data_IF_988650677662
#
_entry.id   IF_988650677662
#
_cell.length_a   1.000
_cell.length_b   1.000
_cell.length_c   1.000
_cell.angle_alpha   90.00
_cell.angle_beta   90.00
_cell.angle_gamma   90.00
#
_symmetry.space_group_name_H-M   'P 1'
#
loop_
_entity.id
_entity.type
_entity.pdbx_description
1 polymer ?
#
# COMPACT_ATOMS: atom_id res chain seq x y z
N UNK A 1 21.98 31.56 23.02
CA UNK A 1 21.38 30.54 23.96
C UNK A 1 21.34 29.30 23.31
N UNK A 2 21.54 28.08 23.24
CA UNK A 2 21.21 27.12 22.45
C UNK A 2 20.14 26.48 23.70
N UNK A 3 18.98 26.35 22.85
CA UNK A 3 17.62 25.87 23.06
C UNK A 3 17.67 23.95 23.08
N UNK A 4 17.90 23.58 24.30
CA UNK A 4 18.35 21.95 24.94
C UNK A 4 16.67 21.60 24.42
N UNK A 5 16.12 21.40 22.90
CA UNK A 5 15.67 20.48 22.82
C UNK A 5 15.67 18.40 23.45
N UNK A 6 14.85 18.47 24.34
CA UNK A 6 14.26 17.35 25.32
C UNK A 6 14.19 16.27 24.27
N UNK A 7 15.44 15.54 23.82
CA UNK A 7 15.90 14.71 22.96
C UNK A 7 15.29 13.02 23.60
N UNK A 8 14.78 12.96 24.61
CA UNK A 8 14.49 12.05 25.43
C UNK A 8 12.85 10.99 24.86
N UNK A 9 11.95 11.76 24.09
CA UNK A 9 11.00 11.22 23.43
C UNK A 9 10.91 10.81 21.79
N UNK A 10 11.78 10.96 21.34
CA UNK A 10 11.29 11.08 19.53
C UNK A 10 11.57 9.72 19.55
N UNK A 11 12.42 8.50 19.94
CA UNK A 11 11.49 6.93 19.72
C UNK A 11 10.16 6.46 20.09
N UNK A 12 10.20 6.31 21.53
CA UNK A 12 8.66 6.33 21.55
C UNK A 12 7.55 6.86 20.97
N UNK A 13 7.64 8.10 20.50
CA UNK A 13 7.00 8.83 19.82
C UNK A 13 6.81 8.11 17.96
N UNK A 14 7.92 7.64 17.42
CA UNK A 14 7.91 6.71 16.10
C UNK A 14 7.77 5.82 16.60
N UNK A 15 8.23 4.90 17.68
CA UNK A 15 7.07 3.36 17.77
C UNK A 15 5.71 3.91 18.13
N UNK A 16 5.04 4.51 19.03
CA UNK A 16 4.01 4.76 18.35
C UNK A 16 2.91 4.88 17.39
N UNK A 17 3.39 5.50 16.33
CA UNK A 17 3.04 5.80 15.52
C UNK A 17 3.24 4.77 14.04
N UNK A 18 4.20 4.44 14.53
CA UNK A 18 4.75 2.55 13.32
C UNK A 18 3.87 1.39 14.05
N UNK A 19 3.51 1.11 15.05
CA UNK A 19 2.51 0.95 15.74
C UNK A 19 1.04 0.50 15.07
N UNK A 20 0.32 1.94 14.96
CA UNK A 20 -0.69 2.70 14.15
C UNK A 20 -0.80 2.33 12.69
N UNK A 21 0.29 2.35 12.57
CA UNK A 21 0.97 2.41 11.13
C UNK A 21 1.08 0.76 10.47
N UNK A 22 1.71 0.30 11.01
CA UNK A 22 1.50 -1.71 11.42
C UNK A 22 0.01 -2.26 11.04
N UNK A 23 -0.92 -1.93 12.04
CA UNK A 23 -1.83 -2.00 12.34
C UNK A 23 -2.69 -1.37 10.81
N UNK A 24 -2.64 -0.30 10.74
CA UNK A 24 -2.83 -0.05 9.07
C UNK A 24 -2.89 -0.47 7.80
N UNK A 25 -1.69 -1.10 8.01
CA UNK A 25 -1.25 -1.76 6.56
C UNK A 25 -1.44 -3.30 6.76
N UNK A 26 -1.54 -3.90 8.14
CA UNK A 26 -1.86 -5.34 8.37
C UNK A 26 -3.29 -5.73 7.88
N UNK A 27 -4.21 -4.80 8.52
CA UNK A 27 -5.65 -4.81 8.33
C UNK A 27 -6.05 -4.73 6.33
N UNK A 28 -5.45 -3.83 5.96
CA UNK A 28 -5.27 -3.73 4.59
C UNK A 28 -5.18 -4.86 4.24
N UNK A 29 -4.98 -5.77 4.03
CA UNK A 29 -4.42 -7.31 3.71
C UNK A 29 -5.21 -8.13 4.09
N UNK A 30 -5.30 -8.46 5.29
CA UNK A 30 -6.00 -8.96 6.19
C UNK A 30 -7.42 -9.66 5.61
N UNK A 31 -8.22 -8.70 5.24
CA UNK A 31 -9.95 -8.30 4.53
C UNK A 31 -9.86 -8.75 3.60
N UNK A 32 -8.76 -9.27 2.75
CA UNK A 32 -8.78 -10.05 1.63
C UNK A 32 -9.44 -11.43 1.95
N UNK A 33 -8.48 -11.99 2.44
CA UNK A 33 -8.69 -13.64 3.01
C UNK A 33 -10.57 -13.47 3.40
N UNK A 34 -11.46 -12.31 4.13
CA UNK A 34 -12.38 -12.65 4.27
C UNK A 34 -13.53 -12.83 3.15
N UNK A 35 -13.01 -12.13 2.16
CA UNK A 35 -13.86 -11.80 1.47
C UNK A 35 -15.22 -12.19 0.64
N UNK A 36 -14.95 -14.18 0.32
CA UNK A 36 -15.31 -14.99 0.12
C UNK A 36 -17.14 -15.10 1.40
N UNK A 37 -16.28 -15.29 2.64
CA UNK A 37 -17.50 -14.56 3.61
C UNK A 37 -18.04 -13.62 3.61
N UNK A 38 -17.50 -12.81 3.35
CA UNK A 38 -18.25 -11.16 3.49
C UNK A 38 -19.24 -11.34 1.98
N UNK A 39 -18.77 -12.03 1.19
CA UNK A 39 -20.14 -11.87 0.05
C UNK A 39 -21.00 -12.76 -0.05
N UNK A 40 -21.15 -13.59 0.86
CA UNK A 40 -22.02 -14.21 1.19
C UNK A 40 -22.74 -13.78 2.22
N UNK A 41 -22.47 -12.65 3.63
CA UNK A 41 -22.98 -12.02 4.69
C UNK A 41 -23.37 -11.19 4.16
N UNK A 42 -23.38 -10.83 3.02
CA UNK A 42 -23.69 -9.49 2.62
C UNK A 42 -24.74 -9.37 1.32
N UNK A 43 -24.56 -10.69 0.77
CA UNK A 43 -25.23 -10.78 -0.32
C UNK A 43 -24.30 -9.86 -1.95
N UNK A 44 -23.52 -10.16 -1.86
CA UNK A 44 -22.57 -9.18 -3.16
C UNK A 44 -21.75 -10.02 -4.03
N UNK A 45 -21.11 -9.49 -4.80
CA UNK A 45 -20.43 -10.26 -5.56
C UNK A 45 -18.91 -10.04 -5.33
N UNK A 46 -17.85 -10.19 -6.24
CA UNK A 46 -16.60 -9.87 -6.03
C UNK A 46 -16.10 -7.98 -6.59
N UNK A 47 -17.07 -8.01 -6.95
CA UNK A 47 -17.01 -6.39 -7.05
C UNK A 47 -17.22 -5.49 -6.54
N UNK A 48 -18.67 -5.71 -5.70
CA UNK A 48 -19.05 -5.36 -4.53
C UNK A 48 -18.41 -5.39 -3.28
N UNK A 49 -17.72 -6.88 -2.92
CA UNK A 49 -16.78 -6.49 -1.34
C UNK A 49 -15.57 -6.35 -1.68
N UNK A 50 -14.72 -6.40 -3.15
CA UNK A 50 -13.14 -5.72 -3.49
C UNK A 50 -13.44 -3.91 -2.85
N UNK A 51 -14.48 -3.32 -2.31
CA UNK A 51 -14.49 -2.03 -2.22
C UNK A 51 -13.85 -2.04 -0.70
N UNK A 52 -14.15 -3.40 -0.04
CA UNK A 52 -13.57 -2.99 1.65
C UNK A 52 -11.82 -2.90 1.54
N UNK A 53 -11.46 -3.54 0.90
CA UNK A 53 -10.12 -2.79 0.20
C UNK A 53 -9.42 -1.43 -0.73
N UNK A 54 -10.40 -1.50 -1.60
CA UNK A 54 -10.36 -0.41 -2.80
C UNK A 54 -10.40 0.90 -2.34
N UNK A 55 -11.41 0.41 -1.59
CA UNK A 55 -12.31 2.25 -0.61
C UNK A 55 -11.36 2.79 0.50
N UNK A 56 -10.86 1.72 1.40
CA UNK A 56 -9.64 1.84 1.88
C UNK A 56 -8.32 2.48 1.20
N UNK A 57 -7.90 2.08 0.66
CA UNK A 57 -6.84 2.53 -0.41
C UNK A 57 -7.13 3.70 -1.22
N UNK A 58 -8.07 3.92 -1.28
CA UNK A 58 -8.42 5.32 -2.34
C UNK A 58 -8.47 6.83 -0.96
N UNK A 59 -9.06 5.99 0.12
CA UNK A 59 -9.13 7.23 1.22
C UNK A 59 -7.27 7.35 1.52
N UNK A 60 -6.53 6.20 1.54
CA UNK A 60 -5.11 6.77 1.97
C UNK A 60 -4.66 7.58 0.51
N UNK A 61 -4.80 7.13 -0.47
CA UNK A 61 -4.47 7.82 -2.02
C UNK A 61 -5.07 9.32 -1.83
N UNK A 62 -6.16 9.87 -1.41
CA UNK A 62 -6.53 11.03 -1.07
C UNK A 62 -6.02 11.95 -0.63
N UNK A 63 -5.83 11.01 0.98
CA UNK A 63 -4.94 11.96 1.54
C UNK A 63 -3.30 12.07 1.99
N UNK A 64 -2.81 11.18 1.48
CA UNK A 64 -1.13 11.32 1.49
C UNK A 64 -1.05 12.60 0.59
N UNK A 65 -1.48 12.84 -0.36
CA UNK A 65 -0.93 14.45 -1.05
C UNK A 65 -1.06 15.59 -0.19
N UNK A 66 -1.86 15.33 0.76
CA UNK A 66 -2.02 16.45 1.59
C UNK A 66 -1.32 16.58 3.28
N UNK A 67 -0.57 15.68 3.27
CA UNK A 67 0.33 15.44 4.48
C UNK A 67 1.03 16.47 4.83
N UNK A 68 1.71 17.15 3.30
CA UNK A 68 2.83 18.04 3.72
C UNK A 68 1.74 19.41 3.67
N UNK A 69 0.81 19.56 3.39
CA UNK A 69 -0.15 20.70 4.06
C UNK A 69 -0.14 20.34 5.77
N UNK A 70 -0.47 19.32 5.80
CA UNK A 70 -0.89 19.07 7.36
C UNK A 70 0.02 19.40 8.31
N UNK A 71 1.18 18.58 8.22
CA UNK A 71 2.44 18.64 8.79
C UNK A 71 2.85 20.18 8.84
N UNK A 72 2.60 21.14 8.09
CA UNK A 72 3.10 22.36 7.99
C UNK A 72 2.06 23.25 8.96
N UNK A 73 0.65 22.65 9.02
CA UNK A 73 -0.23 23.48 9.83
C UNK A 73 -0.86 23.10 10.99
N UNK A 74 -0.68 21.65 11.48
CA UNK A 74 -0.69 21.22 12.53
C UNK A 74 0.13 20.38 13.63
N UNK A 75 0.07 20.31 14.83
CA UNK A 75 1.31 20.29 15.92
C UNK A 75 1.18 18.43 15.27
N UNK A 76 2.25 17.45 15.49
CA UNK A 76 2.83 16.56 15.61
C UNK A 76 1.29 15.69 16.56
N UNK A 77 1.50 16.45 17.75
CA UNK A 77 0.16 15.48 18.34
C UNK A 77 -1.36 15.74 18.00
N UNK A 78 -1.56 16.64 17.30
CA UNK A 78 -3.05 16.89 16.67
C UNK A 78 -3.01 16.16 15.64
N UNK A 79 -2.12 15.98 14.59
CA UNK A 79 -1.98 14.95 13.67
C UNK A 79 -2.02 13.51 13.97
N UNK A 80 -1.43 13.35 14.99
CA UNK A 80 -0.94 12.33 15.75
C UNK A 80 -2.50 11.73 16.37
N UNK A 81 -2.90 12.53 17.09
CA UNK A 81 -4.49 12.66 17.83
C UNK A 81 -5.27 11.79 16.34
N UNK A 82 -5.82 12.57 15.70
CA UNK A 82 -6.58 12.58 14.38
C UNK A 82 -6.85 11.23 13.93
N UNK A 83 -5.12 11.01 13.27
CA UNK A 83 -4.88 9.70 12.72
C UNK A 83 -5.45 8.45 13.57
N UNK A 84 -4.99 8.70 14.96
CA UNK A 84 -5.56 7.75 15.60
C UNK A 84 -6.84 7.41 15.77
N UNK A 85 -8.23 8.52 16.62
CA UNK A 85 -9.28 8.90 16.71
C UNK A 85 -10.11 8.27 15.31
N UNK A 86 -9.37 8.60 14.04
CA UNK A 86 -10.22 7.97 12.90
C UNK A 86 -10.06 6.80 13.11
N UNK A 87 -9.00 6.29 13.48
CA UNK A 87 -8.24 5.05 12.42
C UNK A 87 -9.50 3.93 13.79
N UNK A 88 -9.33 4.30 14.92
CA UNK A 88 -10.14 3.50 15.91
C UNK A 88 -11.32 4.02 16.22
N UNK A 89 -12.05 4.56 15.78
CA UNK A 89 -13.22 5.20 15.32
C UNK A 89 -13.62 4.16 14.48
N UNK A 90 -12.93 3.44 12.87
CA UNK A 90 -13.38 3.27 11.94
C UNK A 90 -13.39 1.93 12.66
N UNK A 91 -11.93 1.27 13.27
CA UNK A 91 -12.56 -0.47 13.97
C UNK A 91 -13.31 -0.12 14.62
N UNK A 92 -14.01 0.47 15.44
CA UNK A 92 -15.11 0.13 16.39
C UNK A 92 -16.49 0.41 15.45
N UNK A 93 -16.63 0.96 14.52
CA UNK A 93 -17.62 0.36 13.69
C UNK A 93 -17.36 -0.89 12.72
N UNK A 94 -16.69 -0.77 12.38
CA UNK A 94 -16.16 -2.38 11.49
C UNK A 94 -16.34 -3.29 12.23
N UNK A 95 -15.99 -3.30 13.77
CA UNK A 95 -16.68 -4.31 14.69
C UNK A 95 -18.09 -4.83 14.92
N UNK A 96 -18.99 -3.88 14.96
CA UNK A 96 -20.05 -3.98 14.86
C UNK A 96 -21.22 -3.48 13.89
N UNK A 97 -20.58 -3.82 12.64
CA UNK A 97 -21.03 -3.75 11.20
C UNK A 97 -22.05 -4.52 11.07
N UNK A 98 -23.38 -4.35 10.62
CA UNK A 98 -24.23 -4.80 10.08
C UNK A 98 -24.77 -4.68 8.77
N UNK A 99 -23.71 -4.19 7.76
CA UNK A 99 -24.40 -3.90 6.46
C UNK A 99 -22.55 -3.75 5.40
N UNK A 100 -22.53 -3.85 4.63
CA UNK A 100 -20.91 -3.38 4.03
C UNK A 100 -21.56 -2.31 3.79
N UNK A 101 -22.59 -1.71 3.97
CA UNK A 101 -22.21 0.13 3.96
C UNK A 101 -21.68 0.55 4.75
N UNK A 102 -21.60 0.13 5.74
CA UNK A 102 -21.23 0.39 7.48
C UNK A 102 -19.82 0.21 7.47
N UNK A 103 -19.68 -1.11 7.18
CA UNK A 103 -18.15 -1.68 6.91
C UNK A 103 -17.11 -0.79 6.13
N UNK A 104 -18.07 -0.08 4.76
CA UNK A 104 -16.87 0.65 3.90
C UNK A 104 -16.85 1.80 4.49
N UNK A 105 -17.80 2.32 5.15
CA UNK A 105 -17.87 3.23 6.15
C UNK A 105 -16.76 4.00 6.97
N UNK A 106 -16.28 2.51 8.19
CA UNK A 106 -15.29 2.36 8.72
C UNK A 106 -14.33 2.20 8.18
N UNK A 107 -13.89 1.58 7.21
CA UNK A 107 -13.00 1.11 6.38
C UNK A 107 -12.00 2.26 5.48
N UNK A 108 -13.00 3.27 4.96
CA UNK A 108 -12.56 5.05 4.85
C UNK A 108 -12.33 5.56 5.72
N UNK A 109 -12.50 5.46 6.83
CA UNK A 109 -12.32 5.85 7.89
C UNK A 109 -10.62 5.53 8.37
N UNK A 110 -10.56 4.60 8.71
CA UNK A 110 -9.62 3.24 8.45
C UNK A 110 -8.49 4.03 7.39
N UNK A 111 -9.06 4.16 6.50
CA UNK A 111 -7.93 4.17 5.40
C UNK A 111 -7.22 6.43 5.41
N UNK A 112 -8.22 7.17 6.28
CA UNK A 112 -7.68 8.72 6.68
C UNK A 112 -7.18 8.17 7.60
N UNK A 113 -6.81 7.75 8.67
CA UNK A 113 -6.31 7.18 9.73
C UNK A 113 -4.90 7.03 8.99
N UNK A 114 -5.11 5.77 8.56
CA UNK A 114 -3.15 5.35 7.84
C UNK A 114 -2.44 6.00 6.85
N UNK A 115 -3.89 7.01 6.59
CA UNK A 115 -3.02 7.79 4.82
C UNK A 115 -2.38 9.24 6.08
N UNK A 116 -2.80 9.61 7.46
CA UNK A 116 -1.96 10.72 8.11
C UNK A 116 -0.89 9.57 8.78
N UNK A 117 -0.84 8.55 9.32
CA UNK A 117 0.31 8.32 10.02
C UNK A 117 1.13 7.88 9.48
N UNK A 118 1.32 7.01 8.86
CA UNK A 118 2.11 7.11 7.70
C UNK A 118 3.70 7.76 7.04
N UNK A 119 2.98 9.05 6.72
CA UNK A 119 4.00 10.16 6.52
C UNK A 119 4.31 10.96 7.49
N UNK A 120 3.34 10.93 8.77
CA UNK A 120 3.48 11.63 10.05
C UNK A 120 4.72 10.79 10.55
N UNK A 121 4.87 9.07 10.78
CA UNK A 121 6.01 8.11 11.17
C UNK A 121 6.96 9.06 10.67
N UNK A 122 7.36 9.04 9.30
CA UNK A 122 8.55 9.48 8.97
C UNK A 122 9.07 11.11 9.23
N UNK A 123 7.55 12.01 9.11
CA UNK A 123 8.12 13.12 10.29
C UNK A 123 8.92 13.38 11.16
N UNK A 124 7.95 12.38 12.36
CA UNK A 124 8.63 13.00 13.51
C UNK A 124 10.35 12.16 13.89
N UNK A 125 10.57 10.85 13.05
CA UNK A 125 12.11 10.74 12.53
C UNK A 125 12.95 11.83 12.24
N UNK A 126 12.76 12.54 10.83
CA UNK A 126 13.24 13.44 10.37
C UNK A 126 12.92 14.89 11.59
N UNK A 127 12.39 15.08 12.68
CA UNK A 127 12.08 16.42 13.12
C UNK A 127 12.56 16.18 14.43
N UNK A 128 12.23 14.85 15.25
CA UNK A 128 12.33 14.33 16.64
C UNK A 128 13.48 13.53 17.26
N UNK A 129 13.93 12.81 16.23
CA UNK A 129 14.80 11.76 16.39
C UNK A 129 16.42 12.50 15.90
N UNK A 130 17.78 12.17 16.63
CA UNK A 130 19.05 12.77 16.03
C UNK A 130 19.42 12.21 15.26
N UNK A 131 20.15 12.87 14.33
CA UNK A 131 20.14 12.93 12.61
C UNK A 131 21.52 11.41 13.00
N UNK A 132 22.33 11.15 13.98
CA UNK A 132 22.92 10.38 13.58
C UNK A 132 21.90 8.85 14.03
N UNK A 133 20.89 8.93 14.31
CA UNK A 133 19.97 7.61 14.21
C UNK A 133 19.12 7.59 13.22
N UNK A 134 18.36 8.33 12.62
CA UNK A 134 17.89 9.00 11.70
C UNK A 134 17.67 7.49 10.76
N UNK A 135 18.81 6.89 10.04
CA UNK A 135 19.16 5.48 9.53
C UNK A 135 18.26 4.24 10.17
N UNK A 136 18.35 4.18 11.19
CA UNK A 136 18.35 3.10 11.96
C UNK A 136 17.07 3.13 12.52
N UNK A 137 16.12 4.55 12.50
CA UNK A 137 14.59 4.01 12.82
C UNK A 137 14.01 4.35 11.85
N UNK A 138 14.58 5.03 10.75
CA UNK A 138 13.79 4.67 8.95
C UNK A 138 13.93 3.53 8.62
N UNK A 139 14.84 2.90 9.12
CA UNK A 139 14.77 1.32 8.47
C UNK A 139 13.95 0.78 9.46
N UNK A 140 13.64 0.79 10.79
CA UNK A 140 12.49 0.27 11.55
C UNK A 140 11.00 0.42 11.17
N UNK A 141 10.97 1.91 11.01
CA UNK A 141 9.90 2.49 10.88
C UNK A 141 9.30 1.50 8.91
N UNK A 142 10.40 1.65 8.04
CA UNK A 142 10.01 1.00 6.68
C UNK A 142 10.07 -1.01 7.20
N UNK A 143 10.57 -0.68 8.31
CA UNK A 143 10.51 -3.25 8.53
C UNK A 143 8.84 -2.80 9.11
N UNK A 144 8.20 -1.90 9.40
CA UNK A 144 6.71 -2.25 9.92
C UNK A 144 5.28 -2.34 8.60
N UNK A 145 6.04 -1.14 7.75
CA UNK A 145 5.16 -1.17 6.67
C UNK A 145 5.62 -2.58 5.74
N UNK A 146 6.72 -2.64 5.41
CA UNK A 146 7.27 -3.94 4.64
C UNK A 146 6.43 -5.39 5.43
N UNK A 147 6.47 -5.25 6.93
CA UNK A 147 6.07 -6.91 7.56
C UNK A 147 5.08 -7.21 6.79
N UNK A 148 3.76 -6.28 6.97
CA UNK A 148 2.60 -5.87 7.90
C UNK A 148 2.00 -6.73 6.50
N UNK A 149 2.33 -6.26 5.17
CA UNK A 149 0.95 -6.94 3.72
C UNK A 149 1.54 -8.38 3.81
N UNK A 150 3.06 -8.67 4.23
CA UNK A 150 3.34 -10.32 4.52
C UNK A 150 2.00 -11.34 5.21
N UNK A 151 1.54 -10.55 6.39
CA UNK A 151 1.22 -11.42 7.52
C UNK A 151 0.14 -10.88 7.97
N UNK A 152 -0.48 -10.24 6.67
CA UNK A 152 -1.88 -9.90 7.37
C UNK A 152 -2.83 -11.05 6.44
N UNK A 153 -2.56 -11.32 5.45
CA UNK A 153 -3.56 -12.66 4.88
C UNK A 153 -3.75 -13.68 6.05
N UNK A 154 -1.91 -14.44 6.41
CA UNK A 154 -2.46 -14.96 7.61
C UNK A 154 -3.01 -14.78 8.54
N UNK A 155 -2.48 -13.84 9.49
CA UNK A 155 -3.58 -13.58 10.22
C UNK A 155 -4.82 -13.12 10.01
N UNK A 156 -5.14 -12.44 9.37
CA UNK A 156 -6.73 -12.52 8.79
C UNK A 156 -7.64 -14.07 8.59
N UNK A 157 -6.84 -15.13 8.07
CA UNK A 157 -7.12 -16.04 8.08
C UNK A 157 -7.33 -17.29 9.34
N UNK A 158 -6.16 -16.68 9.91
CA UNK A 158 -6.44 -17.74 11.33
C UNK A 158 -7.49 -17.18 11.97
N UNK A 159 -7.90 -15.84 12.29
CA UNK A 159 -8.51 -15.39 13.25
C UNK A 159 -9.84 -15.11 12.77
N UNK A 160 -9.93 -15.21 11.63
CA UNK A 160 -11.57 -14.95 10.80
C UNK A 160 -11.92 -16.27 11.12
N UNK A 161 -11.30 -17.15 11.08
CA UNK A 161 -11.65 -19.33 11.04
C UNK A 161 -12.11 -19.20 12.05
N UNK A 162 -11.00 -19.11 13.74
CA UNK A 162 -11.34 -19.28 14.43
C UNK A 162 -13.03 -18.70 14.95
N UNK A 163 -12.71 -17.40 15.03
CA UNK A 163 -13.40 -16.39 15.99
C UNK A 163 -14.41 -15.47 15.02
N UNK A 164 -14.19 -15.57 13.54
CA UNK A 164 -15.31 -14.68 12.70
C UNK A 164 -14.24 -13.38 12.16
N UNK A 165 -14.72 -13.41 10.60
CA UNK A 165 -14.14 -12.15 10.39
C UNK A 165 -13.94 -10.46 11.62
N UNK A 166 -14.82 -10.58 11.86
CA UNK A 166 -15.17 -9.13 13.26
C UNK A 166 -14.09 -8.82 13.80
N UNK A 167 -13.45 -10.34 14.77
CA UNK A 167 -12.35 -11.02 15.47
C UNK A 167 -11.56 -9.99 14.98
N UNK A 168 -10.74 -9.79 13.46
CA UNK A 168 -9.58 -9.23 13.10
C UNK A 168 -9.57 -7.98 13.88
N UNK A 169 -10.94 -7.11 14.00
CA UNK A 169 -10.95 -5.54 14.11
C UNK A 169 -10.94 -5.48 15.62
N UNK A 170 -11.34 -6.43 16.88
CA UNK A 170 -11.15 -6.21 17.64
C UNK A 170 -9.69 -6.68 18.52
N UNK A 171 -8.81 -7.59 17.07
CA UNK A 171 -7.65 -8.13 17.79
C UNK A 171 -7.10 -6.80 17.86
N UNK A 172 -7.15 -5.93 16.59
CA UNK A 172 -6.25 -4.28 17.14
C UNK A 172 -6.79 -3.54 17.84
N UNK A 173 -7.65 -3.73 18.97
CA UNK A 173 -7.83 -2.80 19.56
C UNK A 173 -7.32 -2.29 20.81
N UNK A 174 -6.54 -3.93 21.42
CA UNK A 174 -5.38 -3.18 22.18
C UNK A 174 -4.34 -2.45 21.82
N UNK A 175 -3.36 -3.05 20.54
CA UNK A 175 -2.29 -2.68 20.07
C UNK A 175 -2.71 -0.45 19.67
N UNK A 176 -4.08 -0.45 19.01
CA UNK A 176 -4.37 0.66 18.95
C UNK A 176 -4.14 2.00 20.24
N UNK A 177 -5.03 1.32 21.51
CA UNK A 177 -5.09 2.17 22.92
C UNK A 177 -3.18 2.29 23.06
N UNK A 178 -2.51 0.93 22.90
CA UNK A 178 -1.35 1.43 23.28
C UNK A 178 -0.65 2.01 22.43
N UNK A 179 -0.95 2.39 21.26
CA UNK A 179 -0.47 3.43 20.27
C UNK A 179 -0.52 4.78 20.88
N UNK A 180 -2.13 4.32 21.04
CA UNK A 180 -2.45 5.92 21.27
C UNK A 180 -2.19 6.94 22.49
N UNK A 181 -2.52 6.15 23.77
CA UNK A 181 -1.58 6.03 25.01
C UNK A 181 -0.03 6.18 25.18
N UNK A 182 0.75 5.61 24.26
CA UNK A 182 2.27 5.73 24.10
C UNK A 182 2.61 6.86 23.68
N UNK A 183 1.78 7.22 22.68
CA UNK A 183 2.02 8.65 21.85
C UNK A 183 1.37 9.90 22.19
N UNK A 184 0.42 9.73 23.40
CA UNK A 184 0.26 11.30 23.98
C UNK A 184 1.33 11.35 25.34
N UNK A 185 1.96 10.39 25.49
CA UNK A 185 2.53 10.09 26.42
C UNK A 185 4.07 10.82 25.82
N UNK A 186 4.51 10.28 24.78
CA UNK A 186 5.75 10.64 24.03
C UNK A 186 5.75 12.12 23.13
N UNK A 187 4.25 12.38 22.64
CA UNK A 187 4.73 13.55 21.44
C UNK A 187 4.24 14.64 22.43
N UNK A 188 4.88 15.56 22.77
CA UNK A 188 4.79 17.05 23.81
C UNK A 188 3.92 17.91 22.91
N UNK A 189 3.24 18.70 23.47
CA UNK A 189 2.02 19.56 23.08
C UNK A 189 3.36 20.88 22.16
N UNK A 190 3.32 20.87 21.26
CA UNK A 190 3.73 22.27 20.51
C UNK A 190 3.14 23.29 20.48
N UNK A 191 3.43 24.60 20.08
CA UNK A 191 2.51 25.97 19.56
C UNK A 191 2.43 25.65 18.04
N UNK A 192 1.02 25.72 17.79
CA UNK A 192 0.60 25.89 16.47
C UNK A 192 1.15 26.70 15.33
N UNK A 193 1.14 26.08 14.39
CA UNK A 193 2.19 26.64 13.38
C UNK A 193 1.34 27.59 12.49
N UNK A 194 1.88 28.39 11.67
CA UNK A 194 1.44 29.34 11.30
C UNK A 194 0.98 28.83 10.14
N UNK A 195 -1.00 29.36 10.37
CA UNK A 195 -1.43 28.48 9.19
C UNK A 195 -1.53 28.65 7.45
N UNK A 196 -1.35 28.39 7.14
CA UNK A 196 -0.89 28.10 5.20
C UNK A 196 -2.28 28.41 4.45
N UNK A 197 -3.12 28.72 3.75
CA UNK A 197 -4.14 28.44 2.91
C UNK A 197 -4.22 26.90 2.41
N UNK A 198 -4.92 26.51 2.38
CA UNK A 198 -5.20 25.07 1.80
C UNK A 198 -5.96 25.09 0.49
N UNK A 199 -5.36 24.28 -0.50
CA UNK A 199 -6.40 24.52 -1.89
C UNK A 199 -6.94 23.41 -2.08
N UNK A 200 -8.60 23.97 -1.78
CA UNK A 200 -9.28 22.70 -1.41
C UNK A 200 -10.30 22.42 -2.52
N UNK A 201 -9.85 22.92 -3.82
CA UNK A 201 -10.42 23.09 -4.95
C UNK A 201 -9.41 21.78 -5.51
N UNK A 202 -7.99 21.54 -5.91
CA UNK A 202 -7.07 21.28 -6.08
C UNK A 202 -7.64 19.28 -5.24
N UNK A 203 -7.64 19.30 -3.45
CA UNK A 203 -8.07 18.11 -3.28
C UNK A 203 -9.67 17.61 -3.71
N UNK A 204 -10.11 18.45 -3.75
CA UNK A 204 -11.63 17.64 -4.03
C UNK A 204 -11.63 16.89 -5.36
N UNK A 205 -11.19 18.22 -6.25
CA UNK A 205 -10.80 17.24 -7.86
C UNK A 205 -10.15 16.11 -8.35
N UNK A 206 -8.63 16.29 -7.10
CA UNK A 206 -7.71 15.08 -7.04
C UNK A 206 -9.13 13.51 -6.52
N UNK A 207 -9.29 13.97 -5.26
CA UNK A 207 -10.52 12.86 -4.78
C UNK A 207 -11.34 12.21 -5.97
N UNK A 208 -12.27 13.08 -6.42
CA UNK A 208 -13.10 12.70 -7.51
C UNK A 208 -12.54 11.90 -9.00
N UNK A 209 -11.38 12.65 -9.16
CA UNK A 209 -10.86 12.04 -10.85
C UNK A 209 -10.34 9.87 -10.13
N UNK A 210 -9.51 10.19 -8.71
CA UNK A 210 -9.41 9.06 -7.99
C UNK A 210 -10.78 7.97 -7.79
N UNK A 211 -11.43 8.61 -7.67
CA UNK A 211 -13.11 7.85 -7.55
C UNK A 211 -13.54 7.68 -8.75
N UNK A 212 -13.53 8.35 -9.42
CA UNK A 212 -14.12 8.29 -10.92
C UNK A 212 -13.41 6.90 -11.89
N UNK A 213 -11.72 6.94 -11.66
CA UNK A 213 -11.39 6.12 -12.39
C UNK A 213 -11.21 4.47 -11.55
N UNK A 214 -11.58 4.57 -10.52
CA UNK A 214 -12.04 3.12 -10.01
C UNK A 214 -13.25 2.65 -10.50
N UNK A 215 -14.40 3.33 -10.20
CA UNK A 215 -16.00 3.54 -10.98
C UNK A 215 -15.49 2.75 -12.58
N UNK A 216 -14.65 3.84 -13.10
CA UNK A 216 -14.80 3.78 -14.71
C UNK A 216 -14.10 2.20 -14.60
N UNK A 217 -13.25 1.61 -14.21
CA UNK A 217 -12.55 0.08 -13.81
C UNK A 217 -13.79 -1.28 -13.78
N UNK A 218 -14.42 -0.63 -12.22
CA UNK A 218 -15.54 -1.50 -11.68
C UNK A 218 -17.10 -1.34 -13.21
N UNK A 219 -17.24 -0.15 -13.66
CA UNK A 219 -18.75 -0.57 -14.57
C UNK A 219 -18.28 -0.08 -15.85
N UNK A 220 -17.28 -0.29 -16.37
CA UNK A 220 -16.28 -0.20 -17.87
C UNK A 220 -17.34 0.83 -18.35
N UNK A 221 -17.43 1.96 -17.73
CA UNK A 221 -18.74 3.23 -18.66
C UNK A 221 -17.60 4.29 -18.59
N UNK A 222 -18.38 4.91 -19.82
CA UNK A 222 -17.28 5.79 -20.72
C UNK A 222 -18.18 7.15 -19.80
N UNK A 223 -18.70 7.16 -19.10
CA UNK A 223 -19.63 8.57 -18.03
C UNK A 223 -18.64 8.63 -17.42
N UNK A 224 -17.88 7.61 -16.61
CA UNK A 224 -16.80 7.97 -15.58
C UNK A 224 -15.67 8.10 -16.06
N UNK A 225 -15.00 7.63 -17.27
CA UNK A 225 -14.18 8.12 -18.28
C UNK A 225 -13.87 9.24 -18.44
N UNK A 226 -15.30 9.94 -18.92
CA UNK A 226 -15.32 11.09 -19.33
C UNK A 226 -14.79 12.35 -17.61
N UNK A 227 -15.73 11.58 -16.73
CA UNK A 227 -15.79 12.58 -15.51
C UNK A 227 -13.85 12.54 -15.08
N UNK A 228 -13.19 11.52 -15.22
CA UNK A 228 -11.96 11.47 -15.13
C UNK A 228 -11.14 12.74 -15.66
N UNK A 229 -11.22 12.94 -16.94
CA UNK A 229 -10.72 13.43 -17.32
C UNK A 229 -10.87 14.78 -17.18
N UNK A 230 -12.14 15.10 -16.75
CA UNK A 230 -12.80 16.44 -16.79
C UNK A 230 -12.23 16.72 -15.04
N UNK A 231 -11.97 15.92 -14.17
CA UNK A 231 -11.32 15.64 -12.89
C UNK A 231 -10.16 16.26 -12.73
N UNK A 232 -9.17 15.46 -13.68
CA UNK A 232 -7.85 15.51 -13.54
C UNK A 232 -7.24 16.83 -14.70
N UNK A 233 -7.94 17.06 -15.20
CA UNK A 233 -7.85 18.31 -16.01
C UNK A 233 -8.17 19.49 -14.88
N UNK A 234 -8.89 19.94 -14.25
CA UNK A 234 -9.48 20.62 -12.92
C UNK A 234 -8.17 20.33 -12.50
N UNK A 235 -8.37 19.13 -11.85
CA UNK A 235 -6.92 19.23 -10.25
C UNK A 235 -5.96 19.77 -11.44
N UNK A 236 -4.98 19.39 -12.78
CA UNK A 236 -4.28 20.10 -13.12
C UNK A 236 -3.95 21.74 -12.82
N UNK A 237 -5.48 22.16 -13.46
CA UNK A 237 -5.64 23.83 -13.55
C UNK A 237 -5.54 24.67 -11.92
N UNK A 238 -6.69 23.54 -10.60
CA UNK A 238 -6.40 24.00 -9.39
C UNK A 238 -4.59 23.84 -8.60
N UNK A 239 -3.79 22.94 -9.04
CA UNK A 239 -3.08 22.56 -8.61
C UNK A 239 -2.07 23.75 -8.82
N UNK A 240 -1.97 23.79 -10.05
CA UNK A 240 -0.89 24.93 -10.52
C UNK A 240 -0.18 26.31 -9.71
N UNK A 241 -1.21 27.14 -8.90
CA UNK A 241 -1.07 27.83 -8.20
C UNK A 241 -0.16 27.90 -6.47
N UNK A 242 -0.83 26.60 -6.00
CA UNK A 242 -0.78 26.46 -4.70
C UNK A 242 -0.51 24.70 -5.30
N UNK A 243 0.28 24.23 -4.92
CA UNK A 243 0.51 22.43 -5.17
C UNK A 243 0.11 21.94 -4.34
N UNK A 244 -0.99 20.92 -4.33
CA UNK A 244 -0.92 19.76 -3.24
C UNK A 244 0.29 18.93 -3.81
N UNK A 245 0.54 18.33 -4.72
CA UNK A 245 1.33 17.72 -5.36
C UNK A 245 2.39 18.21 -6.56
N UNK A 246 3.69 18.00 -6.33
CA UNK A 246 4.55 18.92 -7.22
C UNK A 246 4.46 17.54 -8.39
N UNK A 247 4.29 18.16 -9.93
CA UNK A 247 4.79 17.74 -11.03
C UNK A 247 6.27 17.52 -11.37
N UNK A 248 7.16 18.56 -11.04
CA UNK A 248 8.55 18.47 -11.13
C UNK A 248 9.29 17.38 -11.69
N UNK A 249 9.33 16.38 -10.63
CA UNK A 249 10.04 14.62 -10.79
C UNK A 249 9.48 14.07 -11.88
N UNK A 250 8.02 14.15 -12.24
CA UNK A 250 7.70 13.64 -13.65
C UNK A 250 8.32 14.21 -15.08
N UNK A 251 9.38 15.27 -15.11
CA UNK A 251 9.94 15.99 -16.48
C UNK A 251 11.23 14.83 -16.08
N UNK A 252 11.12 13.94 -15.28
CA UNK A 252 12.23 13.52 -15.52
C UNK A 252 12.30 11.80 -15.98
N UNK A 253 12.70 11.34 -17.10
CA UNK A 253 12.28 10.17 -17.81
C UNK A 253 12.79 8.66 -16.94
N UNK A 254 13.71 8.96 -16.05
CA UNK A 254 14.41 8.09 -15.74
C UNK A 254 13.50 8.10 -14.50
N UNK A 255 13.34 8.98 -13.06
CA UNK A 255 12.07 8.26 -12.06
C UNK A 255 10.80 7.54 -12.70
N UNK A 256 10.06 8.23 -13.78
CA UNK A 256 9.09 8.02 -14.48
C UNK A 256 8.89 6.51 -14.71
N UNK A 257 10.60 5.77 -15.48
CA UNK A 257 10.39 4.86 -15.64
C UNK A 257 10.93 3.51 -14.44
N UNK A 258 12.11 4.16 -13.27
CA UNK A 258 12.04 3.52 -12.08
C UNK A 258 10.89 3.37 -11.29
N UNK A 259 9.47 4.57 -11.63
CA UNK A 259 8.40 4.67 -10.44
C UNK A 259 7.31 3.77 -11.15
N UNK A 260 7.91 3.58 -12.37
CA UNK A 260 6.84 2.11 -13.15
C UNK A 260 6.91 1.14 -12.51
N UNK A 261 8.40 0.37 -12.05
CA UNK A 261 8.32 -0.52 -11.33
C UNK A 261 7.80 -0.62 -10.27
N UNK A 262 8.34 0.75 -9.53
CA UNK A 262 7.61 0.39 -8.08
C UNK A 262 6.27 -0.08 -8.51
N UNK A 263 5.22 0.93 -9.23
CA UNK A 263 3.92 0.67 -9.05
C UNK A 263 3.70 -0.83 -9.53
N UNK A 264 4.12 -1.22 -10.74
CA UNK A 264 3.56 -2.43 -10.98
C UNK A 264 4.41 -3.49 -10.11
N UNK A 265 4.86 -3.82 -9.23
CA UNK A 265 5.53 -4.79 -7.90
C UNK A 265 4.41 -4.29 -6.80
N UNK A 266 3.90 -3.04 -6.71
CA UNK A 266 2.94 -2.75 -5.71
C UNK A 266 1.66 -3.32 -6.40
N UNK A 267 0.96 -2.98 -7.66
CA UNK A 267 0.00 -3.80 -8.13
C UNK A 267 0.42 -5.43 -7.91
N UNK A 268 1.25 -5.91 -8.23
CA UNK A 268 1.80 -7.27 -8.27
C UNK A 268 1.30 -7.99 -6.75
N UNK A 269 2.06 -7.72 -5.87
CA UNK A 269 1.52 -7.68 -4.21
C UNK A 269 0.21 -8.18 -3.85
N UNK A 270 -0.69 -6.67 -3.98
CA UNK A 270 -1.73 -6.15 -3.76
C UNK A 270 -2.69 -7.42 -4.36
N UNK A 271 -2.25 -7.48 -5.89
CA UNK A 271 -3.07 -8.30 -6.95
C UNK A 271 -3.15 -9.63 -6.24
N UNK A 272 -1.78 -10.36 -5.81
CA UNK A 272 -1.67 -11.92 -5.45
C UNK A 272 -2.14 -12.00 -4.29
N UNK A 273 -2.37 -10.68 -3.36
CA UNK A 273 -3.04 -10.74 -2.27
C UNK A 273 -4.30 -11.24 -2.06
N UNK A 274 -5.79 -10.73 -3.59
CA UNK A 274 -6.58 -10.75 -3.54
C UNK A 274 -6.88 -12.31 -4.38
N UNK A 275 -5.95 -12.31 -5.56
CA UNK A 275 -6.14 -13.93 -5.82
C UNK A 275 -6.09 -15.14 -5.35
N UNK A 276 -5.24 -15.29 -4.56
CA UNK A 276 -5.05 -16.14 -4.08
C UNK A 276 -5.54 -16.75 -3.57
N UNK A 277 -6.42 -16.07 -2.06
CA UNK A 277 -7.18 -16.07 -1.09
C UNK A 277 -8.60 -16.29 -1.14
N UNK A 278 -8.94 -15.72 -2.78
CA UNK A 278 -10.08 -16.01 -3.14
C UNK A 278 -10.46 -17.04 -3.76
N UNK A 279 -9.37 -17.23 -4.75
CA UNK A 279 -9.51 -18.71 -5.46
C UNK A 279 -9.11 -19.96 -4.89
N UNK A 280 -8.55 -20.14 -3.48
CA UNK A 280 -8.36 -21.25 -2.79
C UNK A 280 -9.40 -21.48 -1.96
N UNK A 281 -10.37 -20.64 -1.64
CA UNK A 281 -11.31 -20.79 -1.00
C UNK A 281 -12.50 -20.89 -2.02
N UNK A 282 -12.82 -20.04 -3.17
CA UNK A 282 -13.90 -20.50 -3.76
C UNK A 282 -13.76 -21.56 -5.27
N UNK A 283 -12.60 -21.84 -5.32
CA UNK A 283 -12.46 -22.98 -6.73
C UNK A 283 -12.29 -24.10 -5.85
N UNK A 284 -11.35 -24.09 -4.78
CA UNK A 284 -11.14 -25.62 -4.33
C UNK A 284 -11.83 -26.10 -2.71
N UNK A 285 -12.58 -24.48 -2.46
CA UNK A 285 -13.19 -25.01 -0.93
C UNK A 285 -12.89 -24.95 0.30
N UNK A 286 -11.32 -24.56 0.41
CA UNK A 286 -10.49 -24.61 1.57
C UNK A 286 -10.94 -23.54 2.35
N UNK A 287 -10.46 -23.49 3.52
CA UNK A 287 -10.63 -22.45 4.81
C UNK A 287 -10.06 -21.38 4.62
N UNK A 288 -10.40 -20.07 5.18
CA UNK A 288 -9.43 -18.83 5.36
C UNK A 288 -8.33 -19.04 5.56
N UNK A 289 -8.11 -20.13 6.78
CA UNK A 289 -6.52 -20.48 7.39
C UNK A 289 -6.27 -20.88 5.93
N UNK A 290 -6.34 -22.21 5.45
CA UNK A 290 -5.63 -22.45 4.10
C UNK A 290 -5.45 -21.50 3.36
N UNK A 291 -5.77 -21.04 2.85
CA UNK A 291 -5.63 -19.66 2.16
C UNK A 291 -4.53 -18.49 3.00
N UNK A 292 -4.96 -18.55 4.22
CA UNK A 292 -4.10 -17.67 4.86
C UNK A 292 -2.42 -18.13 4.36
N UNK A 293 -2.71 -19.08 5.67
CA UNK A 293 -1.44 -19.87 5.69
C UNK A 293 -0.51 -20.35 4.52
N UNK A 294 -1.12 -20.57 2.79
CA UNK A 294 -0.57 -20.40 1.60
C UNK A 294 0.05 -18.86 1.35
N UNK A 295 -0.23 -17.95 2.15
CA UNK A 295 0.43 -16.92 1.52
C UNK A 295 1.67 -16.36 2.79
N UNK A 296 1.63 -17.39 3.93
CA UNK A 296 2.89 -16.84 4.49
C UNK A 296 4.44 -17.25 3.88
N UNK A 297 4.55 -18.72 3.52
CA UNK A 297 6.00 -18.95 2.78
C UNK A 297 6.67 -17.74 2.23
N UNK A 298 5.62 -17.66 0.68
CA UNK A 298 5.76 -16.45 -0.42
C UNK A 298 5.94 -14.53 0.52
N UNK A 299 5.46 -14.19 1.29
CA UNK A 299 5.33 -13.61 2.17
C UNK A 299 6.82 -13.09 3.44
N UNK A 300 6.84 -14.46 4.27
CA UNK A 300 8.40 -14.50 4.88
C UNK A 300 9.90 -14.29 3.39
N UNK A 301 9.52 -14.98 2.21
CA UNK A 301 10.38 -14.29 1.66
C UNK A 301 10.55 -13.13 1.14
N UNK A 302 9.29 -12.32 1.29
CA UNK A 302 9.55 -10.84 0.22
C UNK A 302 9.97 -10.20 2.10
N UNK A 303 9.48 -10.18 3.06
CA UNK A 303 10.68 -9.81 4.33
C UNK A 303 11.83 -10.10 4.58
N UNK A 304 12.39 -10.86 3.97
CA UNK A 304 14.06 -11.21 4.36
C UNK A 304 14.75 -11.00 3.16
N UNK A 305 13.79 -11.09 1.94
CA UNK A 305 14.71 -10.92 1.13
C UNK A 305 14.17 -9.28 0.26
N UNK A 306 14.01 -8.53 0.97
CA UNK A 306 13.91 -6.69 1.18
C UNK A 306 14.90 -6.73 1.95
N UNK A 307 15.47 -7.06 2.74
CA UNK A 307 16.43 -6.60 4.00
C UNK A 307 17.59 -7.01 3.25
N UNK A 308 17.73 -8.25 2.69
CA UNK A 308 18.90 -8.61 2.05
C UNK A 308 19.21 -8.05 0.60
N UNK A 309 18.20 -7.45 -0.55
CA UNK A 309 18.66 -6.61 -1.01
C UNK A 309 18.59 -5.36 -1.11
N UNK A 310 18.13 -4.65 0.20
CA UNK A 310 18.65 -3.32 0.48
C UNK A 310 20.30 -3.39 0.52
N UNK A 311 20.50 -4.52 1.78
CA UNK A 311 22.34 -4.86 1.66
C UNK A 311 22.97 -4.70 0.66
N UNK A 312 22.63 -5.28 -0.02
CA UNK A 312 23.08 -5.76 -1.74
C UNK A 312 23.04 -4.18 -2.25
N UNK A 313 22.12 -3.78 -2.32
CA UNK A 313 22.17 -2.40 -2.92
C UNK A 313 23.03 -1.82 -2.60
N UNK A 314 23.23 -1.54 -1.24
CA UNK A 314 23.99 -0.67 -0.95
C UNK A 314 25.97 -1.32 -1.35
N UNK A 315 25.96 -2.43 -1.41
CA UNK A 315 27.54 -2.53 -1.83
C UNK A 315 27.95 -2.79 -3.17
N UNK A 316 26.58 -3.48 -3.78
CA UNK A 316 26.95 -3.31 -5.85
C UNK A 316 26.45 -2.93 -6.65
N UNK A 317 25.24 -1.34 -5.77
CA UNK A 317 24.31 -0.91 -6.52
C UNK A 317 23.30 -1.56 -7.06
N UNK A 318 22.04 -0.46 -8.33
CA UNK A 318 20.87 -1.40 -7.86
C UNK A 318 20.82 -2.21 -9.24
N UNK A 319 22.09 -2.59 -10.36
CA UNK A 319 22.03 -3.54 -11.22
C UNK A 319 21.24 -5.13 -10.57
N UNK A 320 22.31 -5.80 -9.84
CA UNK A 320 22.45 -6.83 -9.13
C UNK A 320 20.88 -7.68 -8.68
N UNK A 321 20.49 -6.89 -7.14
CA UNK A 321 19.14 -7.04 -6.59
C UNK A 321 18.28 -7.04 -7.48
N UNK A 322 18.02 -5.86 -8.30
CA UNK A 322 16.91 -5.85 -9.02
C UNK A 322 16.49 -6.19 -9.96
N UNK A 323 17.61 -6.83 -10.62
CA UNK A 323 17.82 -7.56 -11.96
C UNK A 323 17.43 -8.93 -11.63
N UNK A 324 17.93 -9.48 -10.56
CA UNK A 324 17.74 -10.69 -10.40
C UNK A 324 16.44 -11.03 -9.37
N UNK A 325 16.04 -10.08 -8.60
CA UNK A 325 14.52 -9.89 -8.41
C UNK A 325 13.42 -9.84 -9.47
N UNK A 326 13.91 -8.97 -10.66
CA UNK A 326 12.72 -9.12 -11.94
C UNK A 326 12.76 -10.53 -12.73
N UNK A 327 14.17 -11.08 -12.70
CA UNK A 327 14.08 -12.43 -13.29
C UNK A 327 13.37 -13.65 -12.60
N UNK A 328 13.62 -13.54 -11.26
CA UNK A 328 12.40 -14.13 -10.64
C UNK A 328 11.00 -14.15 -10.28
N UNK A 329 10.86 -12.74 -10.60
CA UNK A 329 9.34 -12.73 -10.53
C UNK A 329 9.04 -13.05 -11.89
N UNK A 330 9.71 -12.77 -13.32
CA UNK A 330 8.85 -12.55 -14.55
C UNK A 330 8.85 -14.33 -14.62
N UNK A 331 10.30 -15.61 -14.34
CA UNK A 331 10.15 -16.52 -14.03
C UNK A 331 8.90 -17.56 -13.52
N UNK A 332 8.56 -17.16 -11.99
CA UNK A 332 7.56 -17.54 -11.33
C UNK A 332 6.16 -16.83 -12.10
N UNK A 333 5.85 -15.59 -11.95
CA UNK A 333 5.02 -15.67 -12.84
C UNK A 333 4.34 -16.16 -14.22
N UNK A 334 5.60 -16.33 -15.30
CA UNK A 334 5.22 -17.09 -16.12
C UNK A 334 4.44 -18.07 -15.93
N UNK A 335 5.49 -19.22 -15.30
CA UNK A 335 5.23 -20.47 -15.21
C UNK A 335 4.08 -21.02 -14.46
N UNK A 336 3.29 -19.76 -13.29
CA UNK A 336 2.10 -19.76 -12.69
C UNK A 336 1.33 -19.45 -14.40
N UNK A 337 1.79 -18.68 -14.49
CA UNK A 337 0.32 -18.23 -15.98
C UNK A 337 0.34 -19.14 -16.70
N UNK A 338 1.22 -20.39 -17.19
CA UNK A 338 0.79 -20.94 -17.99
C UNK A 338 0.39 -22.25 -17.75
N UNK A 339 0.56 -22.65 -16.28
CA UNK A 339 0.34 -24.22 -15.61
C UNK A 339 -0.62 -24.03 -14.76
N UNK A 340 -1.19 -23.01 -14.63
CA UNK A 340 -2.30 -22.32 -13.69
C UNK A 340 -3.31 -23.60 -13.58
N UNK A 341 -3.98 -23.94 -15.00
CA UNK A 341 -5.39 -24.73 -14.95
C UNK A 341 -5.11 -26.34 -14.38
N UNK A 342 -3.64 -26.79 -14.24
CA UNK A 342 -3.05 -27.78 -13.91
C UNK A 342 -2.57 -27.86 -12.23
N UNK A 343 -2.78 -26.79 -11.67
CA UNK A 343 -1.70 -26.08 -11.07
C UNK A 343 -2.63 -27.03 -9.45
N UNK A 344 -2.16 -28.18 -8.35
CA UNK A 344 -3.02 -28.23 -7.18
C UNK A 344 -1.93 -26.69 -6.32
N UNK A 345 -2.64 -26.85 -4.96
CA UNK A 345 -2.15 -25.80 -3.95
C UNK A 345 -0.58 -26.25 -3.81
N UNK A 346 0.04 -27.07 -3.72
CA UNK A 346 1.80 -27.63 -3.19
C UNK A 346 2.23 -27.01 -4.35
N UNK A 347 2.10 -27.29 -5.48
CA UNK A 347 2.72 -27.01 -7.25
C UNK A 347 2.48 -24.85 -7.11
N UNK A 348 1.39 -24.54 -7.03
CA UNK A 348 1.17 -23.38 -7.10
C UNK A 348 2.10 -22.78 -5.74
N UNK A 349 2.21 -23.38 -4.51
CA UNK A 349 2.66 -22.82 -3.40
C UNK A 349 3.99 -22.43 -4.22
N UNK A 350 4.81 -23.63 -4.49
CA UNK A 350 6.40 -23.19 -4.59
C UNK A 350 6.35 -22.58 -5.73
N UNK A 351 5.90 -22.49 -6.79
CA UNK A 351 5.95 -21.28 -7.62
C UNK A 351 5.43 -19.70 -7.57
N UNK A 352 4.66 -20.12 -6.53
CA UNK A 352 4.33 -18.42 -5.81
C UNK A 352 5.63 -17.95 -4.76
N UNK A 353 6.22 -18.90 -4.10
CA UNK A 353 7.59 -19.15 -3.16
C UNK A 353 8.53 -17.85 -4.17
N UNK A 354 8.74 -18.81 -5.43
CA UNK A 354 9.29 -18.34 -6.58
C UNK A 354 9.34 -16.83 -6.78
N UNK A 355 7.83 -16.14 -7.19
CA UNK A 355 7.37 -15.25 -7.75
C UNK A 355 7.69 -14.23 -6.43
N UNK A 356 7.41 -14.73 -5.24
CA UNK A 356 7.62 -13.75 -3.90
C UNK A 356 9.22 -13.23 -3.79
N UNK A 357 9.92 -14.13 -4.22
CA UNK A 357 11.53 -14.03 -3.94
C UNK A 357 11.69 -12.95 -5.05
N UNK A 358 11.27 -13.07 -6.08
CA UNK A 358 11.61 -11.79 -6.79
C UNK A 358 11.16 -10.71 -6.25
N UNK A 359 9.69 -10.75 -6.12
CA UNK A 359 9.36 -9.31 -5.46
C UNK A 359 10.15 -9.12 -4.29
N UNK A 360 10.29 -9.59 -3.04
CA UNK A 360 10.99 -9.23 -2.52
C UNK A 360 12.70 -8.07 -2.71
N UNK A 361 13.57 -9.04 -3.50
CA UNK A 361 14.13 -8.42 -4.20
C UNK A 361 14.39 -7.28 -4.61
N UNK A 362 13.24 -6.66 -5.48
CA UNK A 362 12.44 -5.72 -6.16
C UNK A 362 12.25 -4.69 -4.98
N UNK A 363 11.67 -5.27 -4.21
CA UNK A 363 10.73 -3.79 -3.32
C UNK A 363 12.09 -3.07 -2.29
N UNK A 364 12.79 -4.43 -2.13
CA UNK A 364 13.27 -4.03 -1.17
C UNK A 364 15.35 -2.92 -1.45
N UNK A 365 14.98 -2.52 -2.91
CA UNK A 365 15.65 -1.36 -3.50
C UNK A 365 15.24 -0.37 -4.60
N UNK A 366 13.94 -0.91 -5.19
CA UNK A 366 13.49 -0.05 -6.05
C UNK A 366 12.91 1.58 -5.65
N UNK A 367 12.64 1.79 -4.88
CA UNK A 367 12.19 3.04 -4.12
C UNK A 367 12.77 3.89 -4.37
N UNK A 368 14.15 3.29 -3.30
CA UNK A 368 15.71 3.87 -2.96
C UNK A 368 16.03 4.41 -4.25
N UNK A 369 16.14 3.09 -5.30
CA UNK A 369 16.77 3.76 -6.72
C UNK A 369 15.98 4.51 -7.71
N UNK A 370 14.57 4.86 -7.17
CA UNK A 370 13.47 5.37 -8.15
C UNK A 370 14.07 6.55 -7.79
N UNK A 371 14.03 6.96 -6.21
CA UNK A 371 14.18 8.45 -5.24
C UNK A 371 15.50 9.17 -5.73
N UNK A 372 16.63 7.89 -6.04
CA UNK A 372 17.99 8.50 -6.05
C UNK A 372 18.08 8.89 -8.03
N UNK A 373 17.21 8.72 -8.53
CA UNK A 373 17.13 9.72 -9.77
C UNK A 373 16.96 11.39 -9.66
N UNK A 374 16.62 11.58 -8.45
CA UNK A 374 15.87 12.64 -8.61
C UNK A 374 17.05 13.97 -7.46
N UNK A 375 17.34 14.70 -8.12
CA UNK A 375 17.88 15.77 -7.17
C UNK A 375 17.71 15.54 -5.59
N UNK A 376 18.37 16.41 -4.55
CA UNK A 376 17.62 16.71 -3.26
C UNK A 376 16.71 17.88 -3.25
N UNK A 377 16.37 18.72 -3.62
CA UNK A 377 15.25 19.30 -3.94
C UNK A 377 13.88 19.03 -4.29
N UNK A 378 13.72 18.03 -4.96
CA UNK A 378 12.06 17.20 -5.67
C UNK A 378 12.50 16.15 -5.23
N UNK A 379 13.36 15.48 -3.91
CA UNK A 379 13.12 14.12 -3.70
C UNK A 379 12.35 13.98 -2.60
N UNK A 380 11.86 14.97 -1.81
CA UNK A 380 10.26 14.77 -1.00
C UNK A 380 9.67 15.18 -2.06
N UNK A 381 9.25 15.57 -3.14
CA UNK A 381 7.98 15.62 -3.53
C UNK A 381 7.87 14.11 -4.63
N UNK A 382 9.29 13.76 -4.97
CA UNK A 382 8.98 12.28 -5.37
C UNK A 382 8.76 11.01 -4.37
N UNK A 383 9.05 11.58 -3.47
CA UNK A 383 8.65 10.65 -2.45
C UNK A 383 7.31 10.39 -2.13
N UNK A 384 6.30 11.74 -2.33
CA UNK A 384 5.21 11.70 -2.03
C UNK A 384 4.57 11.43 -3.05
N UNK A 385 4.48 11.65 -4.27
CA UNK A 385 4.34 11.06 -5.74
C UNK A 385 4.35 9.40 -5.51
N UNK A 386 5.02 8.68 -5.52
CA UNK A 386 5.75 7.43 -5.20
C UNK A 386 4.26 6.95 -3.63
N UNK A 387 4.72 7.21 -2.71
CA UNK A 387 3.42 7.19 -1.90
C UNK A 387 2.05 6.79 -2.27
N UNK A 388 1.91 8.10 -2.39
CA UNK A 388 0.42 8.36 -3.51
C UNK A 388 -0.17 7.26 -4.03
N UNK A 389 1.26 7.27 -5.89
CA UNK A 389 0.53 6.25 -6.46
C UNK A 389 0.83 5.01 -6.28
N UNK A 390 1.75 4.30 -5.37
CA UNK A 390 1.27 3.16 -5.02
C UNK A 390 0.13 2.60 -4.18
N UNK A 391 -0.12 3.62 -3.62
CA UNK A 391 -1.60 3.17 -2.46
C UNK A 391 -2.62 3.05 -3.75
N UNK A 392 -2.75 4.18 -4.86
CA UNK A 392 -3.88 4.25 -5.92
C UNK A 392 -3.85 2.99 -6.86
N UNK A 393 -2.22 2.60 -7.12
CA UNK A 393 -1.92 1.31 -7.99
C UNK A 393 -2.58 0.45 -7.15
N UNK A 394 -2.43 -0.01 -6.27
CA UNK A 394 -2.89 -1.12 -5.07
C UNK A 394 -4.60 -1.17 -5.45
N UNK A 395 -5.21 -0.35 -5.67
CA UNK A 395 -6.67 -0.24 -5.46
C UNK A 395 -7.11 -0.28 -6.80
N UNK A 396 -6.45 0.23 -8.09
CA UNK A 396 -6.53 -0.59 -9.16
C UNK A 396 -6.25 -1.73 -9.48
N UNK A 397 -5.20 -1.97 -9.08
CA UNK A 397 -5.13 -3.93 -9.31
C UNK A 397 -6.13 -4.66 -8.52
N UNK A 398 -6.33 -4.17 -7.35
CA UNK A 398 -7.57 -5.14 -6.76
C UNK A 398 -8.87 -5.39 -7.69
N UNK A 399 -9.09 -3.25 -7.95
CA UNK A 399 -10.37 -3.39 -8.89
C UNK A 399 -10.44 -4.20 -10.15
N UNK A 400 -9.44 -4.61 -11.01
CA UNK A 400 -9.41 -4.88 -12.08
C UNK A 400 -9.64 -6.41 -12.11
N UNK A 401 -8.47 -6.64 -10.73
CA UNK A 401 -8.66 -8.29 -10.44
C UNK A 401 -10.09 -8.63 -10.32
N UNK A 402 -10.67 -8.13 -9.09
CA UNK A 402 -12.17 -8.28 -8.46
C UNK A 402 -13.41 -8.45 -10.04
N UNK A 403 -12.77 -7.39 -10.88
CA UNK A 403 -13.65 -7.35 -12.25
C UNK A 403 -13.41 -8.37 -12.92
N UNK A 404 -12.38 -8.77 -12.91
CA UNK A 404 -12.12 -10.69 -13.70
C UNK A 404 -12.53 -11.74 -13.09
N UNK A 405 -12.23 -11.81 -11.87
CA UNK A 405 -13.35 -12.30 -11.20
C UNK A 405 -14.82 -12.50 -11.18
N UNK A 406 -15.41 -11.27 -11.22
CA UNK A 406 -16.68 -11.21 -11.22
C UNK A 406 -17.37 -11.37 -12.98
N UNK A 407 -16.18 -11.20 -13.67
CA UNK A 407 -16.59 -11.66 -14.99
C UNK A 407 -16.28 -12.95 -15.66
N UNK A 408 -15.85 -13.68 -14.69
CA UNK A 408 -15.61 -15.41 -15.23
C UNK A 408 -16.05 -16.08 -13.61
N UNK A 409 -17.05 -15.23 -13.00
CA UNK A 409 -17.99 -16.29 -12.10
C UNK A 409 -18.09 -18.07 -12.32
N UNK A 410 -18.64 -17.91 -13.56
CA UNK A 410 -19.12 -19.25 -13.76
C UNK A 410 -17.62 -20.39 -13.98
N UNK A 411 -16.32 -19.55 -14.37
CA UNK A 411 -15.01 -20.16 -14.47
C UNK A 411 -13.97 -19.61 -13.80
N UNK A 412 -13.47 -20.00 -12.43
CA UNK A 412 -12.67 -19.48 -11.52
C UNK A 412 -11.41 -20.12 -11.78
N UNK A 413 -11.25 -20.91 -12.34
CA UNK A 413 -9.77 -21.17 -12.91
C UNK A 413 -9.64 -20.16 -14.39
N UNK A 414 -9.96 -19.41 -15.01
CA UNK A 414 -9.95 -19.02 -15.81
C UNK A 414 -9.73 -17.80 -15.34
N UNK A 415 -11.10 -17.15 -14.11
CA UNK A 415 -10.34 -15.87 -13.44
C UNK A 415 -9.08 -16.17 -13.29
N UNK A 416 -8.83 -16.52 -12.29
CA UNK A 416 -7.47 -16.98 -11.61
C UNK A 416 -6.18 -16.76 -12.98
N UNK A 417 -6.51 -17.56 -13.71
CA UNK A 417 -5.34 -17.66 -14.68
C UNK A 417 -5.06 -16.18 -15.58
N UNK A 418 -6.28 -15.47 -16.00
CA UNK A 418 -6.26 -13.90 -16.62
C UNK A 418 -5.91 -13.18 -15.50
N UNK A 419 -6.24 -13.24 -13.99
CA UNK A 419 -5.68 -12.51 -13.05
C UNK A 419 -3.80 -12.52 -12.93
N UNK A 420 -3.49 -13.76 -12.89
CA UNK A 420 -1.99 -13.65 -12.83
C UNK A 420 -1.33 -13.48 -13.87
N UNK A 421 -2.08 -13.72 -15.09
CA UNK A 421 -1.66 -12.87 -17.08
C UNK A 421 -1.24 -11.40 -16.49
N UNK A 422 -2.30 -11.22 -16.02
CA UNK A 422 -2.06 -9.26 -16.18
C UNK A 422 -1.14 -9.03 -15.16
N UNK A 423 -0.94 -9.73 -13.74
CA UNK A 423 0.09 -9.00 -12.80
C UNK A 423 1.40 -9.45 -13.28
N UNK A 424 1.86 -10.76 -14.41
CA UNK A 424 2.80 -10.93 -14.51
C UNK A 424 3.19 -10.44 -15.74
N UNK A 425 2.24 -9.90 -16.45
CA UNK A 425 2.50 -8.60 -17.69
C UNK A 425 3.36 -7.75 -16.92
N UNK A 426 2.59 -7.30 -16.10
CA UNK A 426 3.28 -5.76 -15.32
C UNK A 426 4.68 -6.13 -14.98
N UNK A 427 5.13 -7.17 -14.27
CA UNK A 427 6.62 -7.64 -14.05
C UNK A 427 7.66 -7.92 -15.48
N UNK A 428 6.46 -8.09 -16.40
CA UNK A 428 7.89 -8.20 -17.50
C UNK A 428 7.77 -7.19 -18.18
N UNK A 429 6.64 -6.15 -18.36
CA UNK A 429 7.31 -4.64 -18.52
C UNK A 429 8.08 -4.08 -17.62
N UNK A 430 7.66 -4.43 -16.75
CA UNK A 430 8.96 -4.02 -15.20
C UNK A 430 10.39 -4.45 -15.59
N UNK A 431 10.36 -5.72 -16.61
CA UNK A 431 12.09 -6.22 -16.63
C UNK A 431 12.42 -5.38 -17.71
N UNK A 432 11.68 -5.39 -18.76
CA UNK A 432 12.02 -4.76 -19.78
C UNK A 432 12.24 -3.39 -19.89
N UNK A 433 11.37 -2.16 -19.24
CA UNK A 433 11.76 -1.05 -18.53
C UNK A 433 13.32 -0.92 -18.27
N UNK A 434 13.11 -2.16 -17.26
CA UNK A 434 14.77 -1.93 -16.52
C UNK A 434 15.78 -2.13 -17.33
N UNK A 435 15.89 -2.42 -17.64
CA UNK A 435 16.79 -3.28 -18.74
C UNK A 435 16.82 -2.00 -20.13
N UNK A 436 15.99 -1.43 -20.24
CA UNK A 436 16.16 0.16 -21.03
C UNK A 436 16.76 1.31 -20.32
N UNK A 437 16.42 1.23 -19.13
CA UNK A 437 16.84 2.97 -18.40
C UNK A 437 17.90 2.54 -17.78
N UNK A 438 18.22 1.50 -16.97
CA UNK A 438 19.59 1.07 -16.47
C UNK A 438 21.03 1.39 -17.35
N UNK A 439 21.32 1.60 -18.59
CA UNK A 439 22.14 1.85 -19.28
C UNK A 439 22.47 3.35 -19.21
N UNK A 440 21.44 3.85 -19.30
CA UNK A 440 21.18 5.21 -19.26
C UNK A 440 21.26 6.02 -18.09
N UNK A 441 21.13 5.53 -16.99
CA UNK A 441 21.58 5.76 -15.31
C UNK A 441 23.03 6.08 -15.21
N UNK A 442 23.48 5.21 -15.85
CA UNK A 442 25.29 4.93 -15.86
C UNK A 442 25.97 6.15 -16.93
N UNK A 443 25.55 5.83 -17.37
CA UNK A 443 26.47 7.62 -18.45
C UNK A 443 25.81 8.62 -17.88
N UNK A 444 25.34 9.00 -17.13
CA UNK A 444 25.14 10.13 -16.47
C UNK A 444 25.70 10.86 -15.32
N UNK A 445 26.86 9.44 -14.62
CA UNK A 445 27.56 9.78 -13.63
C UNK A 445 28.95 9.70 -13.73
#
# INVERSE_FOLDING_TARGET
>A
MGNKTKTGHGIPAVVATAIMSFCGVLIETAMNVTFPTLMTEFNTDSSGIQWVTTGYLLAIAIVVPITAYLTRNYTIRQLFLAANLLFIGGVLIDCISPSLMILLLGRFMQGIGTGIALPLMFHIVLTKVPLHQHGTVIGIGGMTTALAPPIGPTFGGVVSSMFGWRAIFYALIPFLIFSLVMGLWAIQAEESPKKQPFNFMAFVTLGIGLASLLMAIEHLSVIYLGVVVVAFAAFYYFNRNNALLSFKPFKLIRFNATLYIVLAFQAVVLGLSFIYPNYIQLEWGESATVAGLFMFPGAAMVAVLSVVSGRWYDKSGPLKPILTGLVFAVVGGVSISIFFPGLTIYPLLALNVIFMTGIGFVMGSNVTYSLAQLNSEIQADGNSIVNTLQQFTGAISTAVIARIFSSFDSNLVTAGQISVIFVTTLAVIALIVFLWIYPQTQKSK
#
